data_IF_221146228143
#
_entry.id   IF_221146228143
#
_cell.length_a   1.000
_cell.length_b   1.000
_cell.length_c   1.000
_cell.angle_alpha   90.00
_cell.angle_beta   90.00
_cell.angle_gamma   90.00
#
_symmetry.space_group_name_H-M   'P 1'
#
loop_
_entity.id
_entity.type
_entity.pdbx_description
1 polymer ?
#
# COMPACT_ATOMS: atom_id res chain seq x y z
N UNK A 1 12.34 -3.96 -15.71
CA UNK A 1 12.39 -3.66 -14.22
C UNK A 1 13.53 -4.71 -13.65
N UNK A 2 14.39 -5.17 -13.80
CA UNK A 2 15.13 -6.49 -13.41
C UNK A 2 16.48 -6.38 -12.73
N UNK A 3 16.85 -4.61 -12.95
CA UNK A 3 18.18 -4.15 -13.31
C UNK A 3 19.29 -3.78 -11.74
N UNK A 4 18.50 -3.07 -10.77
CA UNK A 4 19.00 -2.52 -10.08
C UNK A 4 19.60 -3.25 -8.65
N UNK A 5 19.02 -4.57 -8.07
CA UNK A 5 19.40 -5.18 -6.85
C UNK A 5 20.40 -5.86 -7.28
N UNK A 6 21.26 -6.31 -7.82
CA UNK A 6 22.42 -6.86 -8.43
C UNK A 6 23.19 -6.35 -8.62
N UNK A 7 23.24 -5.03 -8.85
CA UNK A 7 24.20 -4.17 -8.80
C UNK A 7 24.79 -3.76 -7.51
N UNK A 8 24.15 -3.54 -6.56
CA UNK A 8 24.52 -3.21 -5.33
C UNK A 8 25.09 -4.09 -4.58
N UNK A 9 25.24 -5.08 -5.11
CA UNK A 9 26.31 -6.51 -4.43
C UNK A 9 27.36 -6.29 -4.49
N UNK A 10 28.24 -5.35 -4.57
CA UNK A 10 29.54 -5.08 -4.11
C UNK A 10 30.00 -6.31 -3.57
N UNK A 11 30.68 -7.48 -4.41
CA UNK A 11 31.89 -8.14 -3.64
C UNK A 11 31.78 -9.10 -2.40
N UNK A 12 30.43 -8.92 -1.74
CA UNK A 12 29.90 -9.58 -0.28
C UNK A 12 28.86 -10.32 -0.30
N UNK A 13 28.60 -11.68 0.32
CA UNK A 13 27.81 -12.53 0.32
C UNK A 13 26.61 -12.45 0.36
N UNK A 14 26.27 -11.03 0.53
CA UNK A 14 24.84 -10.76 1.33
C UNK A 14 23.93 -9.46 0.35
N UNK A 15 22.66 -10.27 -0.37
CA UNK A 15 21.98 -10.17 -1.07
C UNK A 15 21.29 -8.36 -0.42
N UNK A 16 21.30 -7.27 -1.13
CA UNK A 16 21.12 -6.18 -0.62
C UNK A 16 19.60 -6.40 -0.22
N UNK A 17 18.90 -5.84 1.09
CA UNK A 17 17.40 -6.16 1.50
C UNK A 17 16.94 -5.11 1.59
N UNK A 18 15.48 -4.64 0.76
CA UNK A 18 14.74 -3.73 0.70
C UNK A 18 13.39 -3.81 1.41
N UNK A 19 12.90 -3.04 2.42
CA UNK A 19 11.44 -2.92 2.94
C UNK A 19 10.97 -2.02 1.91
N UNK A 20 9.69 -2.39 1.05
CA UNK A 20 9.02 -1.09 0.41
C UNK A 20 7.48 -0.90 1.42
N UNK A 21 7.58 0.05 1.87
CA UNK A 21 6.03 0.33 2.72
C UNK A 21 5.42 1.02 1.54
N UNK A 22 3.73 0.77 1.98
CA UNK A 22 2.70 1.25 0.78
C UNK A 22 1.67 1.60 2.08
N UNK A 23 0.87 2.72 1.98
CA UNK A 23 -0.28 2.70 2.57
C UNK A 23 -1.68 2.04 2.29
N UNK A 24 -2.17 1.75 2.50
CA UNK A 24 -3.65 1.01 2.45
C UNK A 24 -4.08 1.43 1.46
N UNK A 25 -4.80 2.64 1.94
CA UNK A 25 -5.26 3.87 0.71
C UNK A 25 -4.94 3.74 -0.40
N UNK A 26 -3.81 3.94 -1.07
CA UNK A 26 -2.88 3.70 -2.46
C UNK A 26 -4.02 2.65 -3.30
N UNK A 27 -4.34 3.20 -4.48
CA UNK A 27 -5.03 2.65 -5.52
C UNK A 27 -4.69 1.11 -5.91
N UNK A 28 -2.87 0.76 -6.39
CA UNK A 28 -2.76 -0.69 -5.98
C UNK A 28 -2.42 -1.23 -4.91
N UNK A 29 -3.18 -1.42 -3.62
CA UNK A 29 -2.88 -1.62 -2.49
C UNK A 29 -3.10 -3.47 -2.46
N UNK A 30 -4.28 -4.04 -3.81
CA UNK A 30 -4.44 -5.25 -3.83
C UNK A 30 -3.25 -5.90 -4.97
N UNK A 31 -2.56 -5.22 -5.46
CA UNK A 31 -1.63 -5.94 -6.74
C UNK A 31 -0.56 -6.22 -5.67
N UNK A 32 -0.15 -4.68 -4.76
CA UNK A 32 0.84 -5.12 -4.08
C UNK A 32 1.01 -5.87 -2.74
N UNK A 33 -0.29 -6.53 -2.34
CA UNK A 33 -0.18 -7.39 -1.78
C UNK A 33 -0.27 -8.69 -2.52
N UNK A 34 -0.26 -8.63 -3.52
CA UNK A 34 -0.52 -10.28 -4.54
C UNK A 34 0.76 -10.42 -4.71
N UNK A 35 2.19 -8.88 -5.00
CA UNK A 35 3.14 -9.55 -5.48
C UNK A 35 4.25 -10.37 -4.09
N UNK A 36 3.54 -10.51 -2.96
CA UNK A 36 3.80 -11.13 -1.53
C UNK A 36 3.78 -12.52 -1.72
N UNK A 37 2.76 -12.98 -2.63
CA UNK A 37 2.18 -14.45 -2.76
C UNK A 37 3.60 -15.16 -3.65
N UNK A 38 3.76 -16.46 -3.24
CA UNK A 38 4.53 -17.27 -3.78
C UNK A 38 4.06 -18.00 -5.17
N UNK A 39 2.90 -17.89 -5.30
CA UNK A 39 2.51 -18.90 -6.75
C UNK A 39 1.74 -17.64 -8.00
N UNK A 40 2.37 -17.73 -9.53
CA UNK A 40 1.79 -16.79 -9.87
C UNK A 40 3.65 -16.49 -10.61
N UNK A 41 3.88 -15.83 -12.05
CA UNK A 41 4.74 -16.21 -13.09
C UNK A 41 5.85 -15.91 -12.61
N UNK A 42 7.46 -15.61 -13.16
CA UNK A 42 7.99 -15.51 -12.17
C UNK A 42 8.68 -14.14 -12.04
N UNK A 43 8.24 -12.95 -13.57
CA UNK A 43 8.40 -12.26 -14.05
C UNK A 43 8.01 -11.00 -12.55
N UNK A 44 6.95 -11.14 -12.20
CA UNK A 44 6.29 -10.52 -11.30
C UNK A 44 6.86 -10.66 -10.20
N UNK A 45 7.80 -11.27 -9.37
CA UNK A 45 8.32 -11.48 -8.05
C UNK A 45 9.78 -10.70 -7.83
N UNK A 46 9.76 -10.14 -6.85
CA UNK A 46 10.76 -9.52 -6.14
C UNK A 46 11.05 -10.31 -5.02
N UNK A 47 11.38 -11.68 -4.86
CA UNK A 47 11.49 -12.19 -3.85
C UNK A 47 13.02 -11.60 -2.83
N UNK A 48 13.20 -10.80 -3.41
CA UNK A 48 14.54 -10.14 -2.08
C UNK A 48 14.06 -8.69 -1.48
N UNK A 49 12.71 -8.70 -1.82
CA UNK A 49 11.82 -7.43 -1.05
C UNK A 49 10.92 -8.17 0.05
N UNK A 50 11.41 -7.34 1.16
CA UNK A 50 10.15 -7.36 2.13
C UNK A 50 8.95 -6.22 1.83
N UNK A 51 8.05 -6.55 2.38
CA UNK A 51 6.78 -5.82 1.80
C UNK A 51 6.48 -5.82 3.35
N UNK A 52 5.80 -4.11 3.71
CA UNK A 52 5.11 -3.69 5.02
C UNK A 52 3.79 -3.00 3.91
N UNK A 53 3.31 -2.74 5.43
CA UNK A 53 1.86 -1.51 5.16
C UNK A 53 1.91 -0.92 6.15
N UNK A 54 2.01 0.40 6.05
CA UNK A 54 1.73 2.19 6.71
C UNK A 54 0.61 1.79 7.05
N UNK A 55 -0.42 1.78 8.20
CA UNK A 55 -1.64 1.43 8.37
C UNK A 55 -1.57 2.79 9.45
N UNK A 56 -2.78 3.79 8.61
CA UNK A 56 -3.37 4.49 9.53
C UNK A 56 -4.05 4.32 9.96
N UNK A 57 -4.66 4.96 11.81
CA UNK A 57 -5.35 4.40 12.36
C UNK A 57 -6.52 4.71 11.85
N UNK A 58 -7.41 5.72 10.82
CA UNK A 58 -8.75 5.55 10.05
C UNK A 58 -8.87 4.65 9.50
N UNK A 59 -8.10 3.70 8.92
CA UNK A 59 -7.99 2.20 8.67
C UNK A 59 -8.36 1.11 9.45
N UNK A 60 -8.31 1.33 10.74
CA UNK A 60 -8.44 0.60 11.88
C UNK A 60 -9.77 0.56 12.15
N UNK A 61 -10.15 1.82 12.12
CA UNK A 61 -11.37 2.27 12.85
C UNK A 61 -12.62 1.90 11.64
N UNK A 62 -11.99 2.19 10.56
CA UNK A 62 -12.99 1.49 9.39
C UNK A 62 -12.91 0.04 8.95
N UNK A 63 -12.58 -0.70 9.57
CA UNK A 63 -12.19 -2.31 9.63
C UNK A 63 -13.37 -2.26 10.68
N UNK A 64 -12.83 -1.87 11.97
CA UNK A 64 -13.91 -2.22 13.40
C UNK A 64 -15.46 -2.11 13.14
N UNK A 65 -15.80 -0.92 12.48
CA UNK A 65 -16.99 -0.38 11.97
C UNK A 65 -18.28 -1.10 11.03
N UNK A 66 -17.20 -1.56 10.38
CA UNK A 66 -17.57 -2.35 9.12
C UNK A 66 -17.76 -1.67 7.64
N UNK A 67 -17.36 0.17 7.82
CA UNK A 67 -17.03 0.60 7.08
C UNK A 67 -16.42 0.55 5.67
N UNK A 68 -16.88 1.65 4.82
CA UNK A 68 -15.97 1.74 3.42
C UNK A 68 -14.91 2.57 3.18
N UNK A 69 -13.55 2.03 2.69
CA UNK A 69 -12.29 2.56 2.44
C UNK A 69 -12.30 2.99 0.89
N UNK A 70 -12.10 4.11 1.15
CA UNK A 70 -11.50 4.22 -0.54
C UNK A 70 -10.33 4.51 -0.98
N UNK A 71 -9.95 3.93 -2.17
CA UNK A 71 -8.80 4.01 -2.87
C UNK A 71 -8.79 5.42 -3.53
N UNK A 72 -7.12 5.77 -3.72
CA UNK A 72 -6.95 7.25 -4.37
C UNK A 72 -5.45 6.76 -5.27
N UNK A 73 -5.05 7.10 -6.38
CA UNK A 73 -3.93 7.69 -6.71
C UNK A 73 -3.16 9.03 -5.84
N UNK A 74 -2.26 9.05 -5.49
CA UNK A 74 -1.38 9.75 -5.03
C UNK A 74 -0.93 11.01 -6.11
N UNK A 75 -1.24 10.84 -7.20
CA UNK A 75 -1.50 11.93 -8.13
C UNK A 75 -2.98 13.19 -7.92
N UNK A 76 -4.07 12.07 -7.82
CA UNK A 76 -5.16 12.55 -7.85
C UNK A 76 -5.39 13.42 -6.37
N UNK A 77 -5.15 12.50 -5.26
CA UNK A 77 -5.03 12.99 -3.72
C UNK A 77 -3.14 13.32 -3.40
N UNK A 78 -3.05 14.52 -3.96
CA UNK A 78 -1.72 14.39 -3.20
C UNK A 78 -1.65 14.97 -1.44
N UNK A 79 -0.67 15.09 -1.01
CA UNK A 79 -0.39 15.11 0.42
C UNK A 79 -0.59 14.45 1.80
N UNK A 80 -1.65 13.00 1.10
CA UNK A 80 -1.85 11.69 1.87
C UNK A 80 -0.79 11.13 2.97
N UNK A 81 0.32 10.78 2.12
CA UNK A 81 1.20 10.37 2.17
C UNK A 81 2.14 11.30 3.14
N UNK A 82 2.00 12.65 3.69
CA UNK A 82 2.91 13.95 3.94
C UNK A 82 2.18 14.45 5.34
N UNK A 83 1.18 13.28 5.69
CA UNK A 83 0.00 13.76 7.15
C UNK A 83 -0.10 12.97 7.60
N UNK A 84 -0.30 13.02 8.90
CA UNK A 84 -0.85 12.03 9.85
C UNK A 84 -2.25 12.13 10.62
N UNK A 85 -2.20 11.25 11.79
CA UNK A 85 -3.65 11.46 12.80
C UNK A 85 -4.78 12.55 11.84
N UNK A 86 -5.39 13.13 13.10
CA UNK A 86 -6.39 14.24 12.49
C UNK A 86 -6.49 14.92 11.20
N UNK A 87 -5.29 15.41 10.66
CA UNK A 87 -4.90 15.83 9.94
C UNK A 87 -5.00 15.24 8.41
N UNK A 88 -4.45 14.11 8.55
CA UNK A 88 -4.63 12.49 7.52
C UNK A 88 -6.17 12.35 7.29
N UNK A 89 -6.96 11.89 8.60
CA UNK A 89 -8.29 11.83 8.67
C UNK A 89 -8.94 12.53 7.70
N UNK A 90 -8.97 14.29 8.29
CA UNK A 90 -9.36 15.24 7.62
C UNK A 90 -9.39 15.58 5.99
N UNK A 91 -8.10 15.01 5.69
CA UNK A 91 -7.84 15.62 3.93
C UNK A 91 -8.40 14.08 3.11
N UNK A 92 -8.43 12.68 4.50
CA UNK A 92 -8.78 11.62 3.81
C UNK A 92 -10.61 11.80 3.18
N UNK A 93 -10.79 11.97 4.11
CA UNK A 93 -12.86 12.36 4.30
C UNK A 93 -12.60 13.53 3.03
N UNK A 94 -12.04 14.86 3.37
CA UNK A 94 -12.33 15.38 2.07
C UNK A 94 -12.51 15.04 0.38
N UNK A 95 -11.61 14.24 0.54
CA UNK A 95 -11.13 13.52 -0.71
C UNK A 95 -12.12 12.43 -1.44
N UNK A 96 -12.50 11.30 0.03
CA UNK A 96 -13.76 11.31 0.05
C UNK A 96 -15.25 12.50 -0.89
N UNK A 97 -15.30 12.72 -0.16
CA UNK A 97 -16.41 14.06 -0.39
C UNK A 97 -16.01 14.68 -1.82
N UNK A 98 -15.05 15.12 -2.11
CA UNK A 98 -14.75 15.73 -3.45
C UNK A 98 -14.80 14.86 -4.27
N UNK A 99 -15.46 13.26 -4.07
CA UNK A 99 -15.27 12.37 -5.30
C UNK A 99 -13.77 11.91 -6.34
N UNK A 100 -12.87 11.99 -5.17
CA UNK A 100 -11.58 12.17 -5.92
C UNK A 100 -11.11 10.43 -6.37
N UNK A 101 -11.86 9.65 -5.20
CA UNK A 101 -11.63 8.43 -5.24
C UNK A 101 -11.58 7.49 -6.17
N UNK A 102 -10.72 6.65 -6.28
CA UNK A 102 -10.89 6.19 -7.64
C UNK A 102 -11.74 4.58 -7.08
N UNK A 103 -11.72 3.71 -6.53
CA UNK A 103 -12.25 2.73 -5.64
C UNK A 103 -13.17 2.61 -4.72
N UNK A 104 -13.94 2.37 -4.10
CA UNK A 104 -14.51 2.13 -2.82
C UNK A 104 -14.79 0.52 -2.36
N UNK A 105 -14.06 0.48 -1.51
CA UNK A 105 -13.95 -1.17 -1.02
C UNK A 105 -14.35 -0.90 0.31
N UNK A 106 -15.17 -2.42 0.50
CA UNK A 106 -15.08 -2.52 2.14
C UNK A 106 -13.91 -3.02 3.17
N UNK A 107 -13.60 -1.91 3.83
CA UNK A 107 -12.20 -2.08 4.42
C UNK A 107 -11.74 -3.51 4.94
N UNK A 108 -12.66 -4.26 5.66
CA UNK A 108 -12.76 -5.85 6.22
C UNK A 108 -12.75 -6.43 5.29
N UNK A 109 -12.88 -6.16 3.97
CA UNK A 109 -12.50 -7.15 2.90
C UNK A 109 -10.50 -6.75 2.10
N UNK A 110 -10.21 -5.35 2.14
CA UNK A 110 -8.94 -5.39 2.07
C UNK A 110 -8.24 -5.95 3.56
N UNK A 111 -8.99 -5.78 4.47
CA UNK A 111 -8.45 -6.08 6.09
C UNK A 111 -7.92 -8.07 5.85
N UNK A 112 -9.10 -8.68 4.94
CA UNK A 112 -9.01 -9.61 4.74
C UNK A 112 -8.00 -10.34 4.20
N UNK A 113 -7.48 -9.90 2.94
CA UNK A 113 -6.32 -9.62 2.06
C UNK A 113 -5.17 -9.57 2.82
N UNK A 114 -4.82 -8.75 3.61
CA UNK A 114 -3.77 -8.59 4.34
C UNK A 114 -3.30 -9.88 5.54
N UNK A 115 -4.63 -10.36 5.88
CA UNK A 115 -4.15 -11.38 6.65
C UNK A 115 -3.50 -12.79 5.57
#
# INVERSE_FOLDING_TARGET
MLGITRALSGGGKRKGSFAVYLEPWHADVFEFLDLKKNHGKEEQRARDLFYALWIPDLFMKRVMSNGDWTLFCPNEAPGLQDTYGDEFEALYEKYEKDGIGRKTVKAQSLWFKIL
#
